data_IF_062368915869
#
_entry.id   IF_062368915869
#
_cell.length_a   1.000
_cell.length_b   1.000
_cell.length_c   1.000
_cell.angle_alpha   90.00
_cell.angle_beta   90.00
_cell.angle_gamma   90.00
#
_symmetry.space_group_name_H-M   'P 1'
#
loop_
_entity.id
_entity.type
_entity.pdbx_description
1 polymer ?
#
# COMPACT_ATOMS: atom_id res chain seq x y z
N UNK A 1 -43.39 2.41 -3.11
CA UNK A 1 -41.95 1.64 -3.22
C UNK A 1 -40.79 2.71 -3.99
N UNK A 2 -40.28 3.46 -3.47
CA UNK A 2 -39.25 4.65 -3.78
C UNK A 2 -38.27 3.74 -4.32
N UNK A 3 -37.84 4.44 -5.64
CA UNK A 3 -36.65 3.75 -6.66
C UNK A 3 -35.12 5.07 -5.80
N UNK A 4 -34.74 4.58 -4.82
CA UNK A 4 -33.46 5.42 -4.60
C UNK A 4 -32.45 5.38 -6.00
N UNK A 5 -31.85 6.13 -6.41
CA UNK A 5 -31.08 6.64 -7.39
C UNK A 5 -30.16 5.75 -6.77
N UNK A 6 -29.18 4.67 -7.24
CA UNK A 6 -27.89 4.18 -7.15
C UNK A 6 -26.92 5.23 -7.84
N UNK A 7 -26.68 6.18 -7.16
CA UNK A 7 -25.85 7.10 -7.45
C UNK A 7 -24.51 7.04 -6.52
N UNK A 8 -23.11 6.29 -6.75
CA UNK A 8 -21.59 6.88 -6.45
C UNK A 8 -21.27 5.72 -5.57
N UNK A 9 -21.57 4.44 -5.31
CA UNK A 9 -20.47 3.64 -4.65
C UNK A 9 -19.02 3.55 -5.55
N UNK A 10 -19.02 3.44 -6.33
CA UNK A 10 -17.96 3.42 -7.25
C UNK A 10 -16.83 4.49 -6.86
N UNK A 11 -17.42 5.95 -6.81
CA UNK A 11 -16.78 7.10 -6.74
C UNK A 11 -16.07 7.28 -5.23
N UNK A 12 -16.92 6.86 -4.37
CA UNK A 12 -16.74 6.94 -3.17
C UNK A 12 -15.41 5.39 -2.60
N UNK A 13 -15.79 4.38 -3.22
CA UNK A 13 -14.54 3.48 -2.79
C UNK A 13 -13.74 3.68 -3.60
N UNK A 14 -13.46 4.61 -4.45
CA UNK A 14 -12.55 4.74 -4.97
C UNK A 14 -11.60 5.63 -4.90
N UNK A 15 -12.29 7.01 -3.57
CA UNK A 15 -11.55 8.29 -3.08
C UNK A 15 -11.02 7.13 -1.58
N UNK A 16 -11.23 5.95 -1.26
CA UNK A 16 -11.20 5.59 0.59
C UNK A 16 -9.86 4.60 -0.27
N UNK A 17 -10.21 4.34 -1.61
CA UNK A 17 -8.41 3.43 -1.87
C UNK A 17 -7.27 4.58 -1.73
N UNK A 18 -7.67 5.61 -2.61
CA UNK A 18 -6.50 6.24 -2.75
C UNK A 18 -5.72 6.96 -1.45
N UNK A 19 -6.39 7.15 -0.39
CA UNK A 19 -6.39 7.62 1.10
C UNK A 19 -5.49 6.20 2.08
N UNK A 20 -6.09 5.56 1.76
CA UNK A 20 -5.35 3.89 2.23
C UNK A 20 -3.61 3.89 1.40
N UNK A 21 -4.05 3.71 0.48
CA UNK A 21 -2.37 3.32 -0.23
C UNK A 21 -1.65 4.80 0.04
N UNK A 22 -2.56 6.19 0.34
CA UNK A 22 -1.11 7.18 0.71
C UNK A 22 -0.83 6.87 2.24
N UNK A 23 -1.90 6.42 3.00
CA UNK A 23 -1.05 6.22 4.72
C UNK A 23 -0.14 4.94 4.24
N UNK A 24 -0.75 3.99 3.67
CA UNK A 24 -0.08 2.91 3.96
C UNK A 24 1.70 3.23 3.24
N UNK A 25 1.59 3.56 2.00
CA UNK A 25 3.03 4.50 1.13
C UNK A 25 3.54 5.03 2.04
N UNK A 26 3.32 6.26 2.88
CA UNK A 26 3.94 6.88 3.99
C UNK A 26 4.07 6.30 5.06
N UNK A 27 3.88 5.30 5.85
CA UNK A 27 4.30 4.40 7.29
C UNK A 27 5.21 3.56 6.44
N UNK A 28 4.97 2.92 4.84
CA UNK A 28 6.44 1.78 4.52
C UNK A 28 7.95 3.07 4.36
N UNK A 29 7.65 4.17 3.97
CA UNK A 29 8.67 5.35 3.60
C UNK A 29 9.02 5.65 4.97
N UNK A 30 8.40 5.64 6.38
CA UNK A 30 8.71 6.15 7.74
C UNK A 30 9.68 4.68 8.44
N UNK A 31 9.61 3.33 7.55
CA UNK A 31 9.82 2.52 8.26
C UNK A 31 11.66 2.39 8.19
N UNK A 32 12.23 2.05 9.27
CA UNK A 32 13.92 1.93 9.00
C UNK A 32 13.87 1.06 8.39
N UNK A 33 15.37 1.44 7.22
CA UNK A 33 15.85 0.45 6.38
C UNK A 33 15.41 0.27 4.76
N UNK A 34 14.24 1.12 4.99
CA UNK A 34 13.13 1.42 3.13
C UNK A 34 14.31 2.53 2.71
N UNK A 35 14.53 2.15 1.35
CA UNK A 35 15.25 2.92 0.53
C UNK A 35 13.85 4.07 0.03
N UNK A 36 12.89 3.10 -0.80
CA UNK A 36 11.64 3.48 -1.47
C UNK A 36 10.81 2.62 -1.32
N UNK A 37 9.85 2.72 -2.31
CA UNK A 37 8.78 1.95 -3.06
C UNK A 37 9.07 2.02 -4.73
N UNK A 38 8.97 0.71 -5.23
CA UNK A 38 8.92 0.69 -6.90
C UNK A 38 7.28 1.25 -6.86
N UNK A 39 7.67 1.79 -8.09
CA UNK A 39 6.62 2.52 -8.43
C UNK A 39 6.34 1.95 -10.00
N UNK A 40 7.16 1.00 -10.42
CA UNK A 40 7.45 0.78 -11.87
C UNK A 40 6.52 -0.68 -12.62
N UNK A 41 6.26 -1.20 -11.65
CA UNK A 41 5.32 -2.71 -11.92
C UNK A 41 3.73 -1.97 -11.93
N UNK A 42 3.21 -0.91 -11.27
CA UNK A 42 2.23 -0.79 -11.39
C UNK A 42 1.04 -0.38 -12.06
N UNK A 43 2.06 0.48 -13.04
CA UNK A 43 1.52 1.24 -14.12
C UNK A 43 0.71 0.61 -15.19
N UNK A 44 1.12 -0.91 -15.24
CA UNK A 44 0.55 -1.78 -16.38
C UNK A 44 -1.03 -2.12 -16.62
N UNK A 45 -1.86 -1.92 -15.57
CA UNK A 45 -2.83 -2.73 -15.04
C UNK A 45 -4.19 -1.56 -14.75
N UNK A 46 -4.30 -0.43 -15.84
CA UNK A 46 -4.89 0.36 -15.77
C UNK A 46 -5.76 0.64 -17.13
N UNK A 47 -5.60 -0.77 -17.53
CA UNK A 47 -6.67 -0.86 -18.87
C UNK A 47 -7.81 -1.80 -18.67
N UNK A 48 -7.74 -2.99 -17.60
CA UNK A 48 -8.56 -3.85 -17.23
C UNK A 48 -9.81 -4.03 -16.12
N UNK A 49 -9.61 -3.27 -15.18
CA UNK A 49 -9.79 -3.76 -13.95
C UNK A 49 -9.93 -1.60 -13.02
N UNK A 50 -11.05 -0.94 -14.52
CA UNK A 50 -10.73 0.70 -13.57
C UNK A 50 -11.59 1.30 -12.27
N UNK A 51 -10.61 0.97 -11.42
CA UNK A 51 -10.93 1.79 -10.56
C UNK A 51 -9.72 0.96 -9.03
N UNK A 52 -8.47 1.28 -9.52
CA UNK A 52 -7.39 0.88 -8.38
C UNK A 52 -6.60 2.17 -8.39
N UNK A 53 -6.53 3.03 -7.05
CA UNK A 53 -5.77 4.59 -6.93
C UNK A 53 -4.52 3.61 -6.39
N UNK A 54 -3.66 3.86 -7.11
CA UNK A 54 -2.29 3.01 -7.09
C UNK A 54 -1.39 3.81 -6.65
N UNK A 55 -1.47 4.35 -5.90
CA UNK A 55 -0.81 5.53 -5.30
C UNK A 55 0.61 4.67 -4.83
N UNK A 56 1.97 5.49 -4.90
CA UNK A 56 3.56 5.27 -4.33
C UNK A 56 3.80 4.65 -4.08
N UNK A 57 3.88 3.03 -4.74
CA UNK A 57 4.28 1.59 -5.22
C UNK A 57 3.81 0.36 -3.58
N UNK A 58 2.63 1.03 -3.81
CA UNK A 58 1.49 -0.17 -2.79
C UNK A 58 0.36 -0.05 -3.71
N UNK A 59 -0.45 -1.17 -3.41
CA UNK A 59 -1.75 -2.30 -3.73
C UNK A 59 -2.61 -2.56 -2.88
N UNK A 60 -3.79 -1.74 -2.69
CA UNK A 60 -5.08 -2.17 -1.83
C UNK A 60 -6.29 -2.94 -2.56
N UNK A 61 -6.22 -4.11 -2.01
CA UNK A 61 -7.45 -4.83 -2.24
C UNK A 61 -8.24 -4.77 -1.04
N UNK A 62 -8.98 -4.47 -1.03
CA UNK A 62 -10.85 -4.95 -0.33
C UNK A 62 -11.40 -6.45 -0.80
N UNK A 63 -11.69 -6.39 1.05
CA UNK A 63 -12.64 -8.39 0.79
C UNK A 63 -13.67 -8.04 -0.14
N UNK A 64 -14.13 -9.03 -0.56
CA UNK A 64 -15.63 -9.47 -1.95
C UNK A 64 -16.16 -9.72 -0.37
N UNK A 65 -17.34 -8.91 0.07
CA UNK A 65 -18.23 -9.01 0.89
C UNK A 65 -18.39 -8.10 2.38
N UNK A 66 -17.08 -7.91 2.89
CA UNK A 66 -16.59 -7.04 3.93
C UNK A 66 -15.94 -5.88 3.55
N UNK A 67 -16.62 -4.46 3.34
CA UNK A 67 -15.92 -3.02 2.96
C UNK A 67 -14.66 -2.63 3.90
N UNK A 68 -14.87 -3.20 5.26
CA UNK A 68 -14.43 -2.93 6.23
C UNK A 68 -12.80 -3.56 6.35
N UNK A 69 -12.19 -4.56 5.39
CA UNK A 69 -11.48 -5.18 5.34
C UNK A 69 -10.89 -5.23 4.08
N UNK A 70 -9.78 -4.86 4.54
CA UNK A 70 -8.24 -4.81 3.20
C UNK A 70 -7.20 -5.58 3.48
N UNK A 71 -6.64 -5.68 2.31
CA UNK A 71 -4.99 -6.24 2.08
C UNK A 71 -4.23 -5.50 1.33
N UNK A 72 -3.47 -4.87 2.13
CA UNK A 72 -2.33 -4.23 1.55
C UNK A 72 -0.98 -5.28 1.22
N UNK A 73 -0.54 -4.70 -0.42
CA UNK A 73 0.78 -5.01 -0.64
C UNK A 73 1.50 -4.18 -0.61
N UNK A 74 2.86 -4.12 -0.50
CA UNK A 74 4.02 -3.11 -0.71
C UNK A 74 4.85 -3.74 -1.37
N UNK A 75 5.96 -3.01 -2.20
CA UNK A 75 6.62 -3.10 -3.26
C UNK A 75 8.39 -2.35 -2.42
N UNK A 76 8.80 -2.83 -1.56
CA UNK A 76 9.94 -1.85 -1.03
C UNK A 76 11.13 -2.08 -1.90
N UNK A 77 12.02 -1.10 -1.52
CA UNK A 77 13.42 -1.10 -1.51
C UNK A 77 14.00 -1.12 -1.00
N UNK A 78 15.02 -1.85 0.27
CA UNK A 78 15.52 -2.03 0.68
C UNK A 78 17.23 -1.22 0.78
N UNK A 79 17.84 -0.35 1.96
CA UNK A 79 18.77 -0.39 2.09
C UNK A 79 19.86 -1.58 2.39
N UNK A 80 20.68 -1.43 1.53
CA UNK A 80 22.10 -2.55 1.41
C UNK A 80 22.22 -2.69 2.95
N UNK A 81 22.79 -4.05 4.03
CA UNK A 81 23.13 -3.95 5.06
C UNK A 81 22.11 -3.91 5.89
N UNK A 82 20.94 -4.26 5.56
CA UNK A 82 20.01 -4.61 6.42
C UNK A 82 19.47 -6.03 6.73
N UNK A 83 18.69 -6.12 7.48
CA UNK A 83 18.31 -8.02 7.48
C UNK A 83 16.64 -8.10 6.74
N UNK A 84 16.70 -8.20 5.82
CA UNK A 84 15.20 -8.03 5.02
C UNK A 84 14.17 -8.69 5.66
N UNK A 85 14.32 -9.27 6.73
CA UNK A 85 13.59 -10.42 7.08
C UNK A 85 12.77 -9.19 8.19
N UNK A 86 13.70 -8.69 8.78
CA UNK A 86 13.58 -7.33 10.33
C UNK A 86 12.89 -6.47 9.38
N UNK A 87 13.18 -5.69 8.07
CA UNK A 87 12.90 -5.03 7.77
C UNK A 87 11.56 -4.80 7.03
N UNK A 88 11.15 -6.42 6.71
CA UNK A 88 9.64 -6.54 6.20
C UNK A 88 8.62 -6.52 7.15
N UNK A 89 9.34 -7.44 8.69
CA UNK A 89 8.29 -7.13 10.14
C UNK A 89 7.96 -5.68 10.56
N UNK A 90 8.70 -4.81 10.45
CA UNK A 90 8.42 -3.66 11.41
C UNK A 90 7.86 -2.72 10.29
N UNK A 91 7.76 -3.34 8.88
CA UNK A 91 7.04 -2.68 7.45
C UNK A 91 5.60 -2.76 7.51
N UNK A 92 5.53 -4.50 8.02
CA UNK A 92 3.97 -4.99 8.33
C UNK A 92 3.40 -4.12 9.64
N UNK A 93 3.87 -3.99 10.63
CA UNK A 93 3.92 -3.57 11.49
C UNK A 93 3.11 -2.31 11.59
N UNK A 94 4.29 -1.48 11.06
CA UNK A 94 3.83 0.01 11.25
C UNK A 94 2.56 0.54 9.81
N UNK A 95 2.80 0.13 8.69
CA UNK A 95 1.89 -0.07 7.84
C UNK A 95 0.38 -0.67 8.30
N UNK A 96 0.05 -1.67 8.91
CA UNK A 96 -0.86 -1.95 10.00
C UNK A 96 -1.61 -0.91 10.61
N UNK A 97 -0.36 -0.60 11.31
CA UNK A 97 -1.07 0.21 12.76
C UNK A 97 -1.47 1.54 12.34
N UNK A 98 -0.62 2.18 11.36
CA UNK A 98 -1.05 3.45 10.88
C UNK A 98 -2.52 3.40 9.86
N UNK A 99 -1.99 2.59 9.22
CA UNK A 99 -3.65 2.38 8.31
C UNK A 99 -4.90 2.00 8.88
N UNK A 100 -4.91 1.33 10.03
CA UNK A 100 -5.91 0.93 10.72
C UNK A 100 -6.48 2.37 12.16
N UNK A 101 -4.87 2.81 12.32
CA UNK A 101 -5.30 4.66 13.00
C UNK A 101 -5.95 5.42 12.44
N UNK A 102 -5.88 5.71 10.81
CA UNK A 102 -6.14 6.89 10.17
C UNK A 102 -6.78 6.89 9.21
N UNK A 103 -7.50 5.40 8.76
CA UNK A 103 -9.22 4.90 7.78
C UNK A 103 -9.83 4.55 8.74
N UNK A 104 -9.75 3.69 9.88
CA UNK A 104 -10.89 3.01 10.87
C UNK A 104 -11.08 1.73 10.13
N UNK A 105 -9.95 0.95 8.88
CA UNK A 105 -10.70 0.04 8.32
C UNK A 105 -9.49 -1.27 9.34
N UNK A 106 -10.03 -2.61 9.13
CA UNK A 106 -9.25 -3.54 9.68
C UNK A 106 -8.38 -4.27 8.27
N UNK A 107 -7.08 -4.52 8.61
CA UNK A 107 -6.09 -4.28 8.01
C UNK A 107 -5.82 -6.57 7.91
N UNK A 108 -6.73 -6.91 7.16
CA UNK A 108 -6.52 -8.53 7.31
C UNK A 108 -4.41 -8.97 7.13
N UNK A 109 -3.76 -8.20 5.97
CA UNK A 109 -2.42 -8.46 5.79
C UNK A 109 -1.98 -7.48 5.12
N UNK A 110 -0.39 -7.52 5.10
CA UNK A 110 0.70 -6.80 4.69
C UNK A 110 1.50 -7.87 3.98
N UNK A 111 1.33 -7.74 2.85
CA UNK A 111 2.28 -8.27 1.95
C UNK A 111 3.35 -7.59 1.41
N UNK A 112 4.82 -7.70 1.62
CA UNK A 112 5.79 -7.37 1.43
C UNK A 112 6.93 -8.49 0.33
N UNK A 113 6.40 -7.42 -0.75
CA UNK A 113 7.57 -8.07 -2.32
C UNK A 113 8.56 -7.09 -2.25
N UNK A 114 9.72 -7.32 -1.85
CA UNK A 114 11.10 -6.75 -1.98
C UNK A 114 11.25 -6.64 -3.51
N UNK A 115 11.52 -5.67 -4.06
CA UNK A 115 12.06 -5.03 -4.88
C UNK A 115 13.23 -5.41 -5.82
N UNK A 116 14.35 -4.44 -4.52
CA UNK A 116 15.43 -4.33 -4.78
C UNK A 116 16.73 -3.80 -3.24
N UNK A 117 17.76 -3.99 -3.84
CA UNK A 117 18.32 -3.81 -2.80
C UNK A 117 19.37 -2.12 -2.91
N UNK A 118 19.20 -1.14 -2.30
CA UNK A 118 20.06 -0.47 -2.82
C UNK A 118 21.28 0.25 -1.65
N UNK A 119 22.33 0.66 -2.36
CA UNK A 119 23.47 0.95 -1.06
C UNK A 119 22.54 2.43 -1.04
N UNK A 120 22.78 3.21 0.23
CA UNK A 120 22.92 4.41 1.04
C UNK A 120 24.18 5.66 -0.33
N UNK A 121 23.58 6.47 -1.17
CA UNK A 121 24.01 7.13 -2.32
C UNK A 121 25.10 7.90 -0.76
N UNK A 122 26.21 7.86 -1.01
CA UNK A 122 27.49 7.89 -0.12
C UNK A 122 28.77 7.26 -0.72
N UNK A 123 28.32 5.96 -1.10
CA UNK A 123 29.92 5.17 -1.79
C UNK A 123 29.88 5.51 -3.16
N UNK A 124 30.17 6.68 -4.21
CA UNK A 124 30.82 7.00 -5.07
C UNK A 124 31.95 6.95 -4.60
N UNK A 125 33.02 6.06 -5.25
CA UNK A 125 34.15 6.04 -5.39
C UNK A 125 34.58 6.67 -6.61
#
# INVERSE_FOLDING_TARGET
MADYPQASIKGERTMSRGFVAQYAAEAALQTPGVAGLDTSNIVLLKESIGALHEGKGVKVDFHEGNEEMVAITVYPIIYFGNIIPEVAWSLQEQVKSDVEKYTGLVVEAVHVHVKGVVTREGDKK
#
